data_IF_352932031637
#
_entry.id   IF_352932031637
#
_cell.length_a   1.000
_cell.length_b   1.000
_cell.length_c   1.000
_cell.angle_alpha   90.00
_cell.angle_beta   90.00
_cell.angle_gamma   90.00
#
_symmetry.space_group_name_H-M   'P 1'
#
loop_
_entity.id
_entity.type
_entity.pdbx_description
1 polymer ?
#
# COMPACT_ATOMS: atom_id res chain seq x y z
N UNK A 1 -8.84 -12.81 -4.86
CA UNK A 1 -7.42 -13.64 -5.26
C UNK A 1 -6.53 -13.12 -5.80
N UNK A 2 -5.37 -13.33 -4.39
CA UNK A 2 -3.97 -12.68 -5.64
C UNK A 2 -3.43 -12.81 -6.67
N UNK A 3 -3.80 -12.22 -7.98
CA UNK A 3 -3.19 -12.82 -9.28
C UNK A 3 -1.52 -12.12 -8.66
N UNK A 4 -0.77 -12.67 -9.76
CA UNK A 4 1.01 -12.20 -9.63
C UNK A 4 1.22 -11.79 -10.76
N UNK A 5 0.31 -10.46 -11.08
CA UNK A 5 0.15 -9.46 -11.63
C UNK A 5 0.86 -8.30 -11.35
N UNK A 6 2.05 -7.93 -11.11
CA UNK A 6 2.95 -6.56 -11.03
C UNK A 6 2.76 -5.46 -11.58
N UNK A 7 2.33 -4.87 -11.12
CA UNK A 7 1.66 -3.19 -11.00
C UNK A 7 3.33 -2.27 -11.77
N UNK A 8 4.42 -2.52 -11.22
CA UNK A 8 5.73 -2.07 -11.16
C UNK A 8 6.66 -3.06 -11.71
N UNK A 9 7.92 -2.56 -11.77
CA UNK A 9 9.15 -3.25 -12.53
C UNK A 9 9.99 -3.31 -11.27
N UNK A 10 10.59 -4.23 -11.28
CA UNK A 10 11.85 -3.86 -10.00
C UNK A 10 13.03 -2.89 -10.41
N UNK A 11 12.69 -2.68 -11.85
CA UNK A 11 13.76 -1.90 -12.43
C UNK A 11 12.97 -0.38 -12.05
N UNK A 12 11.85 0.04 -12.31
CA UNK A 12 11.63 1.32 -11.60
C UNK A 12 12.06 1.50 -10.87
N UNK A 13 11.88 0.66 -9.39
CA UNK A 13 12.23 0.76 -7.90
C UNK A 13 13.91 1.52 -7.79
N UNK A 14 14.82 0.81 -8.50
CA UNK A 14 16.37 0.71 -8.55
C UNK A 14 16.53 1.86 -9.43
N UNK A 15 15.63 2.65 -10.26
CA UNK A 15 16.25 4.21 -10.56
C UNK A 15 15.44 5.06 -9.83
N UNK A 16 14.29 4.88 -9.60
CA UNK A 16 13.73 5.50 -8.40
C UNK A 16 14.01 6.09 -6.85
N UNK A 17 15.23 5.17 -6.63
CA UNK A 17 15.33 4.92 -5.09
C UNK A 17 16.99 4.24 -4.97
N UNK A 18 17.49 5.02 -3.87
CA UNK A 18 18.78 4.27 -3.47
C UNK A 18 19.38 2.74 -3.48
N UNK A 19 17.99 2.12 -3.78
CA UNK A 19 18.73 0.58 -4.08
C UNK A 19 19.56 -0.14 -5.14
N UNK A 20 20.91 -0.60 -4.92
CA UNK A 20 21.97 -0.70 -5.55
C UNK A 20 21.20 -1.84 -6.70
N UNK A 21 21.96 -1.99 -8.02
CA UNK A 21 21.74 -2.37 -9.06
C UNK A 21 21.83 -3.84 -9.38
N UNK A 22 22.98 -4.44 -8.28
CA UNK A 22 23.17 -5.99 -7.61
C UNK A 22 22.09 -6.48 -6.67
N UNK A 23 21.19 -5.75 -6.31
CA UNK A 23 20.25 -6.84 -5.35
C UNK A 23 19.13 -7.57 -6.57
N UNK A 24 19.57 -8.82 -5.91
CA UNK A 24 18.41 -9.91 -6.68
C UNK A 24 17.18 -9.54 -6.62
N UNK A 25 16.26 -9.83 -7.55
CA UNK A 25 15.20 -8.97 -7.66
C UNK A 25 14.14 -10.58 -7.12
N UNK A 26 14.79 -11.46 -7.44
CA UNK A 26 14.16 -12.51 -6.31
C UNK A 26 13.81 -12.56 -5.25
N UNK A 27 14.10 -11.69 -4.39
CA UNK A 27 13.78 -11.03 -2.59
C UNK A 27 13.43 -9.75 -2.87
N UNK A 28 13.54 -9.45 -3.98
CA UNK A 28 12.28 -8.11 -3.92
C UNK A 28 10.86 -8.20 -4.79
N UNK A 29 10.77 -9.07 -5.54
CA UNK A 29 9.38 -9.64 -6.31
C UNK A 29 8.43 -9.84 -5.28
N UNK A 30 8.63 -10.63 -4.28
CA UNK A 30 7.92 -11.17 -3.09
C UNK A 30 7.36 -9.40 -2.17
N UNK A 31 8.22 -8.78 -2.20
CA UNK A 31 7.95 -7.47 -1.26
C UNK A 31 7.00 -6.96 -2.11
N UNK A 32 7.23 -6.31 -3.58
CA UNK A 32 6.12 -5.79 -4.21
C UNK A 32 4.67 -6.16 -4.29
N UNK A 33 4.78 -7.90 -4.33
CA UNK A 33 3.27 -8.55 -4.15
C UNK A 33 3.03 -8.25 -2.46
N UNK A 34 3.64 -8.56 -1.68
CA UNK A 34 2.97 -7.84 -0.43
C UNK A 34 2.56 -6.71 -0.36
N UNK A 35 3.64 -5.03 -1.13
CA UNK A 35 2.95 -4.40 -0.49
C UNK A 35 1.85 -3.94 -1.05
N UNK A 36 1.91 -4.26 -2.92
CA UNK A 36 0.56 -4.23 -3.42
C UNK A 36 -0.87 -4.47 -2.99
N UNK A 37 -0.82 -6.23 -2.10
CA UNK A 37 -1.83 -6.34 -1.62
C UNK A 37 -2.26 -5.89 -0.49
N UNK A 38 -1.18 -5.57 0.36
CA UNK A 38 -1.82 -4.94 1.81
C UNK A 38 -1.87 -3.85 1.75
N UNK A 39 -0.94 -2.52 0.90
CA UNK A 39 -1.28 -1.33 1.01
C UNK A 39 -1.99 -0.78 -0.21
N UNK A 40 -2.04 -1.33 -1.20
CA UNK A 40 -2.70 -0.52 -2.70
C UNK A 40 -4.31 -1.07 -3.06
N UNK A 41 -4.62 -2.70 -2.56
CA UNK A 41 -5.80 -2.81 -2.86
C UNK A 41 -6.48 -2.27 -2.18
N UNK A 42 -6.17 -2.23 -0.42
CA UNK A 42 -7.48 -1.16 0.52
C UNK A 42 -7.52 0.21 -0.35
N UNK A 43 -6.45 1.22 -0.56
CA UNK A 43 -6.32 1.75 -1.27
C UNK A 43 -7.51 2.11 -2.51
N UNK A 44 -7.71 1.10 -3.05
CA UNK A 44 -8.28 1.46 -4.61
C UNK A 44 -9.67 0.92 -4.37
N UNK A 45 -10.02 -0.13 -3.88
CA UNK A 45 -10.93 -1.18 -3.55
C UNK A 45 -10.98 -2.79 -4.88
N UNK A 46 -11.64 -3.35 -4.10
CA UNK A 46 -11.78 -4.56 -5.15
C UNK A 46 -11.87 -4.65 -6.29
N UNK A 47 -13.06 -3.75 -6.91
CA UNK A 47 -13.29 -3.38 -8.43
C UNK A 47 -12.26 -2.73 -9.27
N UNK A 48 -11.89 -1.82 -8.41
CA UNK A 48 -10.81 -1.04 -9.41
C UNK A 48 -9.87 -1.69 -9.79
N UNK A 49 -9.17 -2.35 -8.69
CA UNK A 49 -8.18 -3.19 -8.70
C UNK A 49 -8.40 -3.95 -9.54
N UNK A 50 -9.55 -5.24 -9.57
CA UNK A 50 -9.30 -6.05 -10.75
C UNK A 50 -9.08 -5.55 -11.96
N UNK A 51 -9.84 -4.57 -12.35
CA UNK A 51 -9.66 -4.09 -13.52
C UNK A 51 -8.09 -3.22 -14.38
N UNK A 52 -7.59 -2.79 -13.26
CA UNK A 52 -6.49 -2.53 -13.62
C UNK A 52 -5.35 -3.83 -13.59
N UNK A 53 -6.06 -4.47 -12.83
CA UNK A 53 -5.01 -6.42 -13.17
C UNK A 53 -5.22 -6.85 -14.22
N UNK A 54 -6.35 -6.76 -14.89
CA UNK A 54 -6.85 -7.09 -16.12
C UNK A 54 -6.31 -5.97 -17.37
N UNK A 55 -6.30 -4.94 -16.77
CA UNK A 55 -5.91 -4.15 -17.94
C UNK A 55 -3.86 -4.41 -18.00
N UNK A 56 -3.00 -4.56 -16.74
CA UNK A 56 -1.57 -5.21 -17.28
C UNK A 56 -2.07 -6.45 -17.84
N UNK A 57 -2.31 -6.85 -17.38
CA UNK A 57 -2.56 -8.96 -17.94
C UNK A 57 -2.89 -8.33 -19.54
N UNK A 58 -3.77 -7.60 -20.13
CA UNK A 58 -4.06 -7.55 -21.23
C UNK A 58 -3.08 -6.78 -22.27
N UNK A 59 -2.11 -5.51 -21.66
CA UNK A 59 -1.44 -4.64 -21.80
C UNK A 59 -1.64 -3.25 -22.20
N UNK A 60 -3.06 -3.40 -22.40
CA UNK A 60 -4.00 -2.42 -23.10
C UNK A 60 -4.72 -1.70 -22.19
N UNK A 61 -4.10 -0.15 -21.99
CA UNK A 61 -4.50 0.80 -20.65
C UNK A 61 -5.04 2.45 -21.66
N UNK A 62 -6.01 2.72 -20.75
CA UNK A 62 -6.80 3.96 -21.21
C UNK A 62 -5.77 4.90 -20.33
N UNK A 63 -6.20 6.24 -21.16
CA UNK A 63 -4.83 7.30 -20.80
C UNK A 63 -5.54 7.70 -18.97
N UNK A 64 -6.86 7.36 -18.80
CA UNK A 64 -6.82 7.53 -17.30
C UNK A 64 -6.15 6.83 -16.46
N UNK A 65 -5.89 5.21 -16.52
CA UNK A 65 -5.91 4.24 -15.85
C UNK A 65 -4.31 4.47 -15.72
N UNK A 66 -3.42 5.00 -17.08
CA UNK A 66 -1.91 4.94 -17.80
C UNK A 66 -1.31 6.04 -16.21
N UNK A 67 -2.24 7.45 -15.63
CA UNK A 67 -2.24 8.48 -15.77
C UNK A 67 -2.38 8.29 -13.72
N UNK A 68 -3.42 7.23 -14.01
CA UNK A 68 -3.61 6.89 -12.02
C UNK A 68 -2.18 5.91 -11.54
N UNK A 69 -1.74 4.77 -12.61
CA UNK A 69 -0.66 3.77 -12.12
C UNK A 69 0.64 4.50 -12.40
N UNK A 70 0.99 5.51 -13.26
CA UNK A 70 2.49 5.95 -13.27
C UNK A 70 2.17 7.33 -12.48
N UNK A 71 1.32 8.51 -12.29
CA UNK A 71 1.59 9.75 -11.12
C UNK A 71 1.07 9.32 -9.62
N UNK A 72 0.51 8.34 -9.52
CA UNK A 72 0.13 8.12 -7.83
C UNK A 72 0.19 6.12 -7.63
N UNK A 73 -0.05 5.57 -8.22
CA UNK A 73 0.15 4.36 -7.36
C UNK A 73 1.56 4.26 -7.74
N UNK A 74 2.51 3.93 -8.52
CA UNK A 74 4.34 3.93 -8.84
C UNK A 74 4.48 4.61 -7.90
N UNK A 75 4.52 5.72 -7.45
CA UNK A 75 5.12 6.25 -5.83
C UNK A 75 4.97 6.08 -4.73
N UNK A 76 3.45 5.48 -4.63
CA UNK A 76 3.06 5.08 -3.20
C UNK A 76 3.80 4.18 -2.88
N UNK A 77 3.84 2.89 -4.17
CA UNK A 77 4.25 1.55 -4.07
C UNK A 77 5.57 1.40 -3.92
N UNK A 78 6.44 2.20 -4.64
CA UNK A 78 7.71 2.00 -4.14
C UNK A 78 8.09 3.01 -2.92
N UNK A 79 7.93 3.62 -2.59
CA UNK A 79 7.94 3.81 -0.88
C UNK A 79 7.56 2.20 0.12
N UNK A 80 6.72 1.79 0.17
CA UNK A 80 6.31 0.77 0.61
C UNK A 80 7.00 -0.17 0.51
N UNK A 81 7.40 -0.66 -0.80
CA UNK A 81 8.64 -1.18 -0.94
C UNK A 81 9.69 -1.26 -0.25
N UNK A 82 10.68 -0.04 -0.42
CA UNK A 82 11.28 0.38 0.35
C UNK A 82 11.30 0.31 2.29
N UNK A 83 9.84 0.74 2.42
CA UNK A 83 9.73 0.31 4.01
C UNK A 83 10.42 -1.44 4.42
N UNK A 84 9.49 -2.06 3.52
CA UNK A 84 9.86 -3.94 3.44
C UNK A 84 11.01 -4.59 3.49
N UNK A 85 11.93 -3.59 2.52
CA UNK A 85 12.92 -4.34 1.85
C UNK A 85 14.03 -4.23 3.17
N UNK A 86 14.04 -3.17 4.55
CA UNK A 86 14.92 -3.66 5.16
C UNK A 86 14.85 -4.88 5.80
N UNK A 87 13.77 -5.23 6.18
CA UNK A 87 13.87 -6.66 6.86
C UNK A 87 13.73 -7.98 5.88
N UNK A 88 13.51 -8.33 4.90
CA UNK A 88 13.27 -8.96 3.37
C UNK A 88 14.48 -9.05 3.37
N UNK A 89 15.64 -7.91 3.29
CA UNK A 89 17.15 -8.21 2.85
C UNK A 89 17.94 -8.85 3.87
N UNK A 90 17.69 -8.22 5.15
CA UNK A 90 18.65 -8.63 6.25
C UNK A 90 18.32 -9.62 6.78
N UNK A 91 17.18 -10.74 6.87
CA UNK A 91 16.70 -11.79 7.16
C UNK A 91 16.47 -13.04 6.11
N UNK A 92 17.56 -14.21 5.98
CA UNK A 92 16.67 -14.76 5.07
C UNK A 92 16.94 -16.17 5.63
N UNK A 93 15.73 -17.04 5.50
CA UNK A 93 15.44 -17.80 6.01
C UNK A 93 16.47 -19.55 5.27
N UNK A 94 17.01 -19.82 5.88
CA UNK A 94 17.99 -21.10 5.32
C UNK A 94 17.56 -22.28 5.89
N UNK A 95 17.55 -23.21 5.36
CA UNK A 95 17.17 -24.74 6.11
C UNK A 95 17.37 -24.68 6.94
N UNK A 96 18.63 -24.44 7.90
CA UNK A 96 19.28 -24.74 9.21
C UNK A 96 18.29 -23.63 10.03
N UNK A 97 17.91 -22.70 9.85
CA UNK A 97 16.87 -21.38 10.27
C UNK A 97 17.28 -19.96 10.04
N UNK A 98 16.85 -19.36 10.71
CA UNK A 98 17.12 -17.88 10.31
C UNK A 98 18.38 -17.47 10.22
N UNK A 99 18.84 -16.80 9.78
CA UNK A 99 20.00 -16.31 9.48
C UNK A 99 20.21 -14.77 9.08
N UNK A 100 21.16 -14.36 9.56
CA UNK A 100 21.30 -13.05 9.42
C UNK A 100 22.09 -12.53 8.63
N UNK A 101 22.32 -12.10 7.66
CA UNK A 101 23.70 -11.61 6.48
C UNK A 101 24.20 -10.92 7.20
N UNK A 102 25.51 -10.89 7.58
CA UNK A 102 26.81 -10.16 7.83
C UNK A 102 27.89 -10.67 7.07
N UNK A 103 28.57 -9.78 5.83
CA UNK A 103 29.56 -9.46 5.25
C UNK A 103 31.05 -9.54 6.46
N UNK A 104 32.01 -10.47 6.13
CA UNK A 104 33.07 -10.79 6.62
C UNK A 104 34.29 -9.40 7.25
N UNK A 105 33.74 -7.96 6.68
CA UNK A 105 34.26 -6.64 7.01
C UNK A 105 33.22 -5.78 7.03
N UNK A 106 32.17 -6.19 7.35
CA UNK A 106 31.06 -5.02 7.84
C UNK A 106 30.17 -5.20 9.16
N UNK A 107 30.50 -3.96 9.63
CA UNK A 107 29.55 -3.91 10.46
C UNK A 107 28.10 -3.69 10.63
N UNK A 108 27.02 -5.00 10.34
CA UNK A 108 25.51 -4.99 10.40
C UNK A 108 24.58 -3.64 10.97
N UNK A 109 23.62 -3.05 10.83
CA UNK A 109 23.00 -1.83 11.12
C UNK A 109 22.45 -2.11 12.54
N UNK A 110 21.62 -2.02 13.72
CA UNK A 110 21.53 -2.51 14.47
C UNK A 110 19.75 -2.84 14.22
N UNK A 111 18.95 -3.37 15.32
CA UNK A 111 17.88 -3.37 14.40
C UNK A 111 16.81 -2.64 14.88
N UNK A 112 17.27 -1.35 15.70
CA UNK A 112 16.56 -0.11 15.59
C UNK A 112 16.98 0.51 14.64
N UNK A 113 17.91 0.60 14.39
CA UNK A 113 18.25 1.38 13.14
C UNK A 113 17.40 1.48 11.77
N UNK A 114 17.38 -0.14 11.36
CA UNK A 114 16.68 -0.53 10.45
C UNK A 114 14.88 -0.44 10.39
N UNK A 115 14.64 -0.36 11.78
CA UNK A 115 13.11 0.24 12.37
C UNK A 115 12.91 1.26 11.70
N UNK A 116 13.87 2.33 12.36
CA UNK A 116 13.90 4.08 11.96
C UNK A 116 14.19 3.33 10.90
N UNK A 117 14.58 3.27 9.62
CA UNK A 117 14.70 3.61 8.33
C UNK A 117 13.65 3.03 7.80
N UNK A 118 12.65 1.93 8.08
CA UNK A 118 11.79 1.62 7.25
C UNK A 118 9.95 2.12 8.18
N UNK A 119 10.59 2.66 8.93
CA UNK A 119 9.16 3.86 9.44
C UNK A 119 9.20 5.39 8.70
N UNK A 120 10.61 5.53 8.58
CA UNK A 120 10.54 6.93 7.57
C UNK A 120 9.98 6.73 6.13
N UNK A 121 10.84 5.94 5.48
CA UNK A 121 9.94 5.18 4.10
C UNK A 121 8.42 5.18 4.31
N UNK A 122 7.84 4.40 5.23
CA UNK A 122 6.36 4.24 5.69
C UNK A 122 5.84 5.47 5.79
N UNK A 123 6.10 6.75 6.56
CA UNK A 123 5.66 7.82 6.62
C UNK A 123 5.58 8.63 5.67
N UNK A 124 6.80 8.36 4.18
CA UNK A 124 6.62 8.74 2.84
C UNK A 124 5.58 7.77 2.16
N UNK A 125 5.43 6.74 2.08
CA UNK A 125 4.11 6.18 1.92
C UNK A 125 2.99 6.25 2.34
N UNK A 126 2.74 6.94 3.36
CA UNK A 126 1.59 7.14 3.89
C UNK A 126 1.30 8.67 2.98
N UNK A 127 2.11 9.22 3.31
CA UNK A 127 1.52 11.04 2.04
C UNK A 127 1.07 10.68 1.05
N UNK A 128 2.08 9.57 0.09
CA UNK A 128 1.77 9.44 -1.58
C UNK A 128 0.49 8.64 -1.10
N UNK A 129 0.33 7.42 -0.34
CA UNK A 129 -1.14 6.90 -0.15
C UNK A 129 -2.56 8.11 0.12
N UNK A 130 -2.44 9.07 0.84
CA UNK A 130 -3.41 9.88 0.98
C UNK A 130 -3.52 11.12 -0.22
N UNK A 131 -2.49 10.69 -0.93
CA UNK A 131 -2.72 11.90 -2.44
C UNK A 131 -3.49 11.08 -3.03
N UNK A 132 -2.87 9.34 -3.89
CA UNK A 132 -3.67 8.71 -3.96
C UNK A 132 -5.34 8.83 -3.83
N UNK A 133 -5.84 8.50 -2.63
CA UNK A 133 -6.87 8.38 -2.14
C UNK A 133 -8.00 9.76 -2.75
N UNK A 134 -7.02 10.85 -2.16
CA UNK A 134 -7.70 12.04 -2.60
C UNK A 134 -7.91 12.44 -3.87
N UNK A 135 -7.14 12.11 -4.78
CA UNK A 135 -6.72 12.15 -6.25
C UNK A 135 -8.35 11.51 -6.94
N UNK A 136 -8.54 10.19 -6.12
CA UNK A 136 -9.67 9.03 -6.68
C UNK A 136 -11.33 9.90 -6.22
N UNK A 137 -11.07 10.32 -5.18
CA UNK A 137 -12.31 10.79 -4.32
C UNK A 137 -12.36 12.11 -5.20
N UNK A 138 -11.69 13.04 -5.46
CA UNK A 138 -12.30 14.23 -6.35
C UNK A 138 -12.66 14.15 -7.65
N UNK A 139 -12.00 12.72 -8.46
CA UNK A 139 -12.27 12.15 -9.57
C UNK A 139 -12.97 10.93 -9.90
N UNK A 140 -14.36 10.51 -8.63
CA UNK A 140 -15.06 10.08 -8.67
C UNK A 140 -16.08 9.55 -10.04
N UNK A 141 -16.27 10.55 -10.71
CA UNK A 141 -17.23 10.13 -12.27
C UNK A 141 -16.47 9.94 -13.39
N UNK A 142 -15.00 9.66 -12.59
CA UNK A 142 -14.28 8.58 -14.32
C UNK A 142 -13.77 7.63 -13.68
N UNK A 143 -13.92 7.35 -12.47
CA UNK A 143 -13.75 6.05 -11.62
C UNK A 143 -15.06 5.46 -11.32
N UNK A 144 -15.84 5.00 -11.99
CA UNK A 144 -16.73 4.18 -11.51
C UNK A 144 -17.05 3.20 -10.49
N UNK A 145 -16.09 2.34 -10.62
CA UNK A 145 -15.72 1.40 -10.12
C UNK A 145 -14.60 1.30 -8.93
N UNK A 146 -14.65 2.52 -8.15
CA UNK A 146 -13.80 3.24 -6.66
C UNK A 146 -14.59 3.03 -5.92
N UNK A 147 -16.24 3.92 -5.85
CA UNK A 147 -17.43 4.03 -5.47
C UNK A 147 -18.22 2.41 -5.74
N UNK A 148 -18.11 1.55 -6.36
CA UNK A 148 -18.78 0.39 -6.81
C UNK A 148 -17.69 -0.55 -6.59
N UNK A 149 -17.46 -0.86 -5.22
CA UNK A 149 -16.09 -1.96 -5.13
C UNK A 149 -16.76 -3.52 -5.15
N UNK A 150 -17.66 -3.27 -5.49
CA UNK A 150 -18.56 -4.93 -5.64
C UNK A 150 -19.30 -5.51 -4.34
N UNK A 151 -20.25 -6.32 -4.58
CA UNK A 151 -21.34 -6.64 -3.18
C UNK A 151 -20.98 -8.00 -2.58
N UNK A 152 -19.50 -8.38 -3.58
CA UNK A 152 -19.39 -9.50 -2.21
C UNK A 152 -18.81 -9.55 -0.75
N UNK A 153 -18.97 -10.69 -0.18
CA UNK A 153 -18.21 -10.63 1.15
C UNK A 153 -16.57 -10.43 1.07
N UNK A 154 -16.22 -10.81 0.21
CA UNK A 154 -14.53 -10.73 0.17
C UNK A 154 -14.17 -9.70 -0.82
N UNK A 155 -14.88 -8.59 -1.03
CA UNK A 155 -14.44 -7.26 -1.73
C UNK A 155 -14.73 -6.34 -0.71
N UNK A 156 -13.34 -5.82 -0.76
CA UNK A 156 -12.68 -4.47 0.26
C UNK A 156 -13.27 -3.45 -0.38
N UNK A 157 -13.41 -2.75 0.42
CA UNK A 157 -14.06 -1.23 0.16
C UNK A 157 -12.79 -0.12 -0.08
N UNK A 158 -12.83 0.88 -0.57
CA UNK A 158 -11.59 1.69 -0.15
C UNK A 158 -11.38 2.43 0.66
N UNK A 159 -10.18 2.68 1.61
CA UNK A 159 -9.76 3.02 2.80
C UNK A 159 -10.06 4.90 2.41
N UNK A 160 -10.28 5.59 3.39
CA UNK A 160 -11.26 7.06 3.39
C UNK A 160 -9.81 7.76 3.43
N UNK A 161 -8.63 7.01 4.45
CA UNK A 161 -7.50 8.22 4.99
C UNK A 161 -6.48 7.01 4.31
N UNK A 162 -4.99 7.63 4.21
CA UNK A 162 -4.17 7.25 3.83
C UNK A 162 -2.95 6.44 5.29
N UNK A 163 -3.29 7.50 6.06
CA UNK A 163 -2.35 7.37 7.33
C UNK A 163 -2.85 6.15 8.00
N UNK A 164 -2.13 5.86 8.65
CA UNK A 164 -2.55 4.67 10.08
C UNK A 164 -1.90 5.59 11.38
N UNK A 165 -3.35 5.95 12.58
CA UNK A 165 -2.94 6.60 13.72
C UNK A 165 -3.69 5.43 14.64
N UNK A 166 -2.91 5.31 15.57
CA UNK A 166 -3.63 4.50 17.00
C UNK A 166 -3.99 5.25 17.83
N UNK A 167 -4.60 6.68 17.57
CA UNK A 167 -5.38 7.22 18.01
C UNK A 167 -6.40 7.41 17.37
N UNK A 168 -7.79 7.25 17.66
CA UNK A 168 -8.79 7.97 16.73
C UNK A 168 -9.06 9.91 17.18
N UNK A 169 -8.96 10.75 16.89
CA UNK A 169 -9.24 12.27 17.21
C UNK A 169 -10.57 12.70 16.46
N UNK A 170 -11.54 11.90 16.10
CA UNK A 170 -12.79 12.44 15.79
C UNK A 170 -12.84 12.70 14.07
N UNK A 171 -14.16 12.66 13.41
CA UNK A 171 -14.44 13.34 12.13
C UNK A 171 -15.23 13.99 12.46
N UNK A 172 -15.13 15.04 11.71
CA UNK A 172 -16.10 16.42 11.68
C UNK A 172 -17.54 16.12 11.14
N UNK A 173 -17.70 14.88 10.42
CA UNK A 173 -18.93 14.43 9.72
C UNK A 173 -19.48 13.82 10.35
N UNK A 174 -19.67 13.19 11.32
CA UNK A 174 -19.50 12.10 12.07
C UNK A 174 -19.97 12.91 13.58
N UNK A 175 -20.32 13.79 13.72
CA UNK A 175 -20.90 14.63 14.70
C UNK A 175 -22.29 13.61 15.20
N UNK A 176 -21.68 13.28 16.52
CA UNK A 176 -22.63 12.11 17.34
C UNK A 176 -23.73 12.88 17.55
N UNK A 177 -24.77 13.88 17.24
CA UNK A 177 -25.74 14.93 17.36
C UNK A 177 -26.54 15.06 16.28
N UNK A 178 -25.89 14.74 15.06
CA UNK A 178 -27.20 14.82 14.12
C UNK A 178 -28.32 13.40 13.92
N UNK A 179 -29.42 13.43 13.99
CA UNK A 179 -30.53 13.08 14.50
C UNK A 179 -30.67 11.67 13.19
N UNK A 180 -30.32 10.51 13.80
CA UNK A 180 -30.54 9.10 13.05
C UNK A 180 -29.05 8.14 12.63
N UNK A 181 -28.29 8.42 13.05
CA UNK A 181 -26.97 7.90 13.31
C UNK A 181 -26.90 6.61 14.61
N UNK A 182 -26.85 5.63 14.81
CA UNK A 182 -26.18 4.92 15.65
C UNK A 182 -24.74 5.54 16.37
N UNK A 183 -24.33 5.55 17.46
CA UNK A 183 -23.06 6.40 17.84
C UNK A 183 -22.29 5.13 18.36
N UNK A 184 -21.34 5.32 17.30
CA UNK A 184 -20.49 3.75 17.42
C UNK A 184 -19.48 4.20 18.21
N UNK A 185 -19.76 2.30 18.39
CA UNK A 185 -19.40 1.88 20.19
C UNK A 185 -17.87 2.04 20.44
N UNK A 186 -17.16 2.32 21.70
CA UNK A 186 -15.16 2.32 21.68
C UNK A 186 -14.73 1.22 20.79
N UNK A 187 -15.31 0.30 20.52
CA UNK A 187 -14.68 -0.97 19.75
C UNK A 187 -15.13 -0.46 18.18
N UNK A 188 -16.24 0.07 17.91
CA UNK A 188 -15.97 -0.06 16.46
C UNK A 188 -15.22 1.54 16.34
N UNK A 189 -14.92 2.62 16.66
CA UNK A 189 -13.99 3.52 17.02
C UNK A 189 -12.84 2.92 16.51
N UNK A 190 -12.33 1.73 16.99
CA UNK A 190 -10.80 0.91 17.33
C UNK A 190 -10.77 0.02 16.06
N UNK A 191 -11.56 -0.25 15.44
CA UNK A 191 -11.27 -1.05 14.38
C UNK A 191 -11.16 -0.80 12.97
N UNK A 192 -10.66 0.32 12.89
CA UNK A 192 -10.18 1.35 11.77
C UNK A 192 -11.34 1.44 10.74
N UNK A 193 -12.56 1.27 11.33
CA UNK A 193 -13.73 1.37 10.61
C UNK A 193 -14.03 2.60 10.08
N UNK A 194 -13.33 3.92 10.05
CA UNK A 194 -13.17 5.22 9.79
C UNK A 194 -14.33 6.00 8.93
N UNK A 195 -15.62 4.98 8.01
CA UNK A 195 -16.45 5.39 7.30
C UNK A 195 -17.36 5.60 8.20
N UNK A 196 -17.83 7.09 8.09
CA UNK A 196 -19.24 7.26 8.50
C UNK A 196 -19.98 8.36 7.31
N UNK A 197 -19.34 8.27 6.38
CA UNK A 197 -19.75 9.37 4.62
C UNK A 197 -19.06 8.08 3.76
#
# INVERSE_FOLDING_TARGET
MSKNTLFISVQSIKDRTGLHANVDEKLVLPEIKTAQDMYILPALGSALYNELQTAVDANTYTQLQTTLLDDYIVDCLIYFVMSELPQGLSYQFYNKGLIRKSGENQENPSMQDMIDVANRYRARAEFYKQRLIKYLKQNNALYPNYLNFGSGIDSIKPDNEGYTVSMWLGDACCNDDYEGKHKKTFEERYQGNIGCC
#
